data_IF_151581133708
#
_entry.id   IF_151581133708
#
_cell.length_a   1.000
_cell.length_b   1.000
_cell.length_c   1.000
_cell.angle_alpha   90.00
_cell.angle_beta   90.00
_cell.angle_gamma   90.00
#
_symmetry.space_group_name_H-M   'P 1'
#
loop_
_entity.id
_entity.type
_entity.pdbx_description
1 polymer ?
#
# COMPACT_ATOMS: atom_id res chain seq x y z
N UNK A 1 9.44 -20.58 -0.03
CA UNK A 1 9.51 -19.51 -0.86
C UNK A 1 9.71 -20.07 -2.27
N UNK A 2 9.85 -19.37 -2.99
CA UNK A 2 9.90 -19.45 -4.48
C UNK A 2 11.03 -18.61 -4.84
N UNK A 3 11.74 -19.08 -5.87
CA UNK A 3 12.98 -18.89 -5.83
C UNK A 3 13.20 -17.60 -6.13
N UNK A 4 12.11 -16.61 -6.20
CA UNK A 4 12.46 -15.05 -6.55
C UNK A 4 12.47 -14.10 -5.11
N UNK A 5 11.42 -15.37 -4.42
CA UNK A 5 10.85 -15.08 -2.48
C UNK A 5 12.31 -15.18 -2.29
N UNK A 6 13.07 -16.26 -2.25
CA UNK A 6 13.86 -16.62 -1.70
C UNK A 6 15.21 -15.85 -1.73
N UNK A 7 15.44 -15.33 -3.31
CA UNK A 7 16.66 -14.45 -3.60
C UNK A 7 16.16 -13.05 -2.99
N UNK A 8 15.04 -12.61 -2.55
CA UNK A 8 15.07 -11.48 -2.03
C UNK A 8 15.47 -11.31 -0.60
N UNK A 9 14.73 -12.68 0.17
CA UNK A 9 15.18 -12.81 1.76
C UNK A 9 16.47 -12.52 1.68
N UNK A 10 17.61 -13.69 1.06
CA UNK A 10 18.72 -13.51 1.21
C UNK A 10 19.68 -11.96 0.97
N UNK A 11 19.17 -11.45 -0.25
CA UNK A 11 19.47 -10.11 -0.06
C UNK A 11 19.18 -8.97 1.06
N UNK A 12 18.08 -9.44 1.51
CA UNK A 12 17.83 -8.68 2.51
C UNK A 12 18.60 -8.98 3.83
N UNK A 13 18.66 -10.32 4.04
CA UNK A 13 19.67 -11.36 5.34
C UNK A 13 20.94 -10.80 5.41
N UNK A 14 21.57 -10.41 4.79
CA UNK A 14 22.55 -10.18 4.48
C UNK A 14 23.20 -8.77 5.03
N UNK A 15 22.40 -7.56 5.04
CA UNK A 15 22.24 -6.73 5.85
C UNK A 15 22.31 -6.51 6.63
N UNK A 16 20.98 -7.28 7.40
CA UNK A 16 20.15 -7.66 8.78
C UNK A 16 21.49 -8.18 9.51
N UNK A 17 22.60 -9.01 9.09
CA UNK A 17 23.58 -9.97 9.44
C UNK A 17 24.71 -9.09 9.64
N UNK A 18 25.09 -7.98 8.81
CA UNK A 18 26.26 -7.21 8.48
C UNK A 18 26.18 -6.33 9.08
N UNK A 19 24.46 -5.64 10.04
CA UNK A 19 24.13 -4.67 10.77
C UNK A 19 24.08 -3.32 10.07
N UNK A 20 24.05 -3.48 8.31
CA UNK A 20 24.15 -1.74 7.86
C UNK A 20 23.17 -1.60 7.11
N UNK A 21 22.64 -0.41 6.90
CA UNK A 21 21.52 0.60 6.69
C UNK A 21 21.50 0.06 4.80
N UNK A 22 20.57 -0.33 4.31
CA UNK A 22 20.24 -0.12 3.19
C UNK A 22 18.49 0.24 2.61
N UNK A 23 18.55 0.76 1.79
CA UNK A 23 16.75 0.98 1.29
C UNK A 23 17.11 -0.08 0.19
N UNK A 24 16.08 -1.19 0.66
CA UNK A 24 15.06 -2.17 -0.86
C UNK A 24 13.93 -1.61 -1.17
N UNK A 25 13.88 -1.67 -3.07
CA UNK A 25 12.55 -1.34 -3.11
C UNK A 25 11.91 -2.76 -3.32
N UNK A 26 11.04 -3.58 -3.27
CA UNK A 26 10.51 -4.80 -3.07
C UNK A 26 9.36 -4.76 -4.10
N UNK A 27 9.47 -4.77 -5.47
CA UNK A 27 8.42 -4.13 -6.70
C UNK A 27 8.00 -6.11 -6.65
N UNK A 28 6.94 -6.45 -6.45
CA UNK A 28 6.51 -7.48 -6.72
C UNK A 28 4.71 -7.46 -6.95
N UNK A 29 4.71 -8.17 -8.21
CA UNK A 29 2.94 -8.01 -8.88
C UNK A 29 1.81 -8.62 -7.34
N UNK A 30 0.69 -8.11 -7.32
CA UNK A 30 -0.37 -8.65 -6.42
C UNK A 30 -0.56 -10.39 -6.29
N UNK A 31 -0.03 -10.33 -5.29
CA UNK A 31 -0.13 -12.20 -5.11
C UNK A 31 1.37 -12.82 -5.50
N UNK A 32 2.62 -11.87 -5.47
CA UNK A 32 3.78 -12.48 -5.48
C UNK A 32 4.38 -12.92 -4.32
N UNK A 33 3.31 -12.58 -3.35
CA UNK A 33 4.09 -13.20 -1.97
C UNK A 33 4.87 -12.38 -1.34
N UNK A 34 4.83 -10.97 -1.34
CA UNK A 34 5.79 -10.17 -0.45
C UNK A 34 5.49 -10.17 0.64
N UNK A 35 4.49 -10.57 1.11
CA UNK A 35 4.14 -10.87 2.83
C UNK A 35 4.90 -12.15 3.37
N UNK A 36 5.33 -13.20 2.67
CA UNK A 36 6.09 -13.92 3.10
C UNK A 36 7.52 -13.78 3.00
N UNK A 37 7.88 -12.75 2.63
CA UNK A 37 8.99 -11.85 2.27
C UNK A 37 9.16 -11.34 3.68
N UNK A 38 8.51 -10.64 4.25
CA UNK A 38 8.38 -9.95 5.42
C UNK A 38 8.37 -10.72 6.35
N UNK A 39 7.69 -11.71 6.69
CA UNK A 39 7.18 -13.21 7.55
C UNK A 39 8.63 -13.22 7.82
N UNK A 40 9.11 -13.60 6.76
CA UNK A 40 10.79 -14.46 6.95
C UNK A 40 12.00 -13.54 7.29
N UNK A 41 12.03 -12.01 7.13
CA UNK A 41 12.95 -11.09 7.53
C UNK A 41 12.63 -10.54 8.69
N UNK A 42 11.54 -10.87 9.56
CA UNK A 42 10.94 -10.44 10.15
C UNK A 42 11.60 -11.57 11.52
N UNK A 43 11.26 -12.89 10.70
CA UNK A 43 11.65 -14.18 11.73
C UNK A 43 12.92 -13.78 11.66
N UNK A 44 13.99 -13.55 10.97
CA UNK A 44 15.13 -13.55 10.86
C UNK A 44 16.20 -12.51 11.94
N UNK A 45 15.36 -11.28 11.99
CA UNK A 45 15.64 -9.95 12.36
C UNK A 45 15.38 -10.84 14.10
N UNK A 46 14.42 -11.13 14.72
CA UNK A 46 14.03 -11.68 15.76
C UNK A 46 14.78 -13.24 16.40
N UNK A 47 15.24 -13.48 15.50
CA UNK A 47 16.19 -14.82 15.81
C UNK A 47 17.86 -14.19 16.47
N UNK A 48 17.77 -12.85 16.09
CA UNK A 48 19.03 -11.95 15.88
C UNK A 48 18.86 -11.62 17.57
N UNK A 49 18.10 -11.52 18.02
CA UNK A 49 17.16 -10.80 18.99
C UNK A 49 17.60 -9.56 19.32
N UNK A 50 16.58 -8.88 17.65
CA UNK A 50 16.62 -7.44 17.37
C UNK A 50 15.11 -7.64 17.22
N UNK A 51 14.62 -6.36 16.90
CA UNK A 51 13.31 -5.92 16.86
C UNK A 51 12.83 -5.45 15.71
N UNK A 52 11.99 -5.74 15.14
CA UNK A 52 11.28 -5.79 13.41
C UNK A 52 9.76 -4.51 13.53
N UNK A 53 9.76 -3.47 12.66
CA UNK A 53 9.02 -2.51 12.21
C UNK A 53 8.34 -2.59 10.65
N UNK A 54 7.16 -2.99 10.63
CA UNK A 54 5.96 -3.29 9.76
C UNK A 54 4.50 -1.78 9.85
N UNK A 55 5.06 -1.03 8.92
CA UNK A 55 3.74 -0.16 8.51
C UNK A 55 3.63 -0.72 7.20
N UNK A 56 1.79 -0.61 7.64
CA UNK A 56 0.91 -0.86 6.75
C UNK A 56 0.12 0.25 6.18
N UNK A 57 -0.89 0.60 4.99
CA UNK A 57 -1.85 1.40 5.03
C UNK A 57 -2.86 1.33 5.89
N UNK A 58 -3.61 2.40 6.50
CA UNK A 58 -4.59 2.41 7.42
C UNK A 58 -5.76 1.24 7.06
N UNK A 59 -6.48 1.38 5.66
CA UNK A 59 -7.49 0.29 5.23
C UNK A 59 -6.76 -1.01 4.84
N UNK A 60 -5.58 -1.14 4.84
CA UNK A 60 -5.07 -2.68 4.40
C UNK A 60 -4.78 -3.50 5.91
N UNK A 61 -4.44 -2.44 7.20
CA UNK A 61 -4.50 -3.16 8.47
C UNK A 61 -5.89 -4.01 9.08
N UNK A 62 -6.32 -4.85 8.31
CA UNK A 62 -7.59 -5.79 8.22
C UNK A 62 -7.19 -6.55 9.56
N UNK A 63 -8.40 -7.30 10.32
CA UNK A 63 -8.17 -8.43 11.18
C UNK A 63 -7.32 -9.68 10.94
N UNK A 64 -7.55 -9.97 9.31
CA UNK A 64 -6.69 -10.73 8.95
C UNK A 64 -5.13 -10.70 8.89
N UNK A 65 -5.20 -9.28 8.42
CA UNK A 65 -3.57 -9.74 8.66
C UNK A 65 -2.85 -9.71 9.83
N UNK A 66 -3.53 -8.62 10.81
CA UNK A 66 -2.75 -8.83 12.32
C UNK A 66 -3.14 -9.86 12.46
N UNK A 67 -4.33 -11.29 12.74
CA UNK A 67 -4.11 -12.41 13.05
C UNK A 67 -2.65 -13.26 12.07
N UNK A 68 -2.39 -12.65 10.80
CA UNK A 68 -1.49 -13.65 10.35
C UNK A 68 0.00 -13.49 11.28
N UNK A 69 0.29 -11.87 11.25
CA UNK A 69 1.12 -12.00 12.44
C UNK A 69 1.44 -12.48 13.32
N UNK A 70 0.30 -12.39 14.37
CA UNK A 70 0.08 -12.98 15.76
C UNK A 70 0.18 -14.67 15.69
N UNK A 71 -0.35 -15.00 14.88
CA UNK A 71 -0.15 -16.70 14.54
C UNK A 71 1.73 -17.04 14.12
N UNK A 72 2.07 -16.18 13.93
CA UNK A 72 3.54 -16.30 12.77
C UNK A 72 4.35 -15.88 14.77
N UNK A 73 4.04 -15.40 14.97
CA UNK A 73 5.13 -14.45 16.35
C UNK A 73 4.20 -14.00 17.64
N UNK A 74 3.03 -14.96 17.81
CA UNK A 74 2.21 -14.42 18.72
C UNK A 74 2.16 -13.06 19.80
N UNK A 75 2.40 -13.39 20.63
CA UNK A 75 2.19 -12.20 21.76
C UNK A 75 3.64 -10.86 21.86
N UNK A 76 4.67 -11.54 20.50
CA UNK A 76 5.92 -10.67 20.62
C UNK A 76 5.20 -9.33 19.58
N UNK A 77 3.74 -9.33 19.03
CA UNK A 77 2.99 -8.48 18.16
C UNK A 77 2.54 -7.31 18.91
N UNK A 78 2.98 -6.23 18.59
CA UNK A 78 2.10 -4.84 18.92
C UNK A 78 1.12 -4.35 17.92
N UNK A 79 0.08 -3.86 18.04
CA UNK A 79 -0.53 -3.53 16.54
C UNK A 79 -1.01 -1.85 17.05
N UNK A 80 -0.37 -0.70 16.56
CA UNK A 80 -1.22 0.38 16.15
C UNK A 80 -1.36 1.18 14.98
N UNK A 81 -3.09 1.28 15.40
CA UNK A 81 -3.78 2.46 14.80
C UNK A 81 -4.63 3.03 15.13
N UNK A 82 -5.14 4.19 14.22
CA UNK A 82 -6.36 4.81 14.83
C UNK A 82 -7.08 4.63 15.40
N UNK A 83 -7.97 3.08 14.98
CA UNK A 83 -8.79 2.88 15.64
C UNK A 83 -8.80 2.45 16.91
N UNK A 84 -7.88 2.23 17.31
CA UNK A 84 -7.30 1.86 18.77
C UNK A 84 -7.75 3.02 19.83
N UNK A 85 -8.19 3.25 21.22
CA UNK A 85 -8.66 4.04 22.26
C UNK A 85 -7.28 4.36 22.64
N UNK A 86 -7.15 5.19 23.75
CA UNK A 86 -6.10 6.17 23.99
C UNK A 86 -5.25 5.49 25.03
N UNK A 87 -6.29 3.90 25.79
CA UNK A 87 -5.66 3.79 26.72
C UNK A 87 -5.42 1.88 26.02
N UNK A 88 -5.92 1.28 25.44
CA UNK A 88 -5.19 0.53 24.01
C UNK A 88 -3.94 0.94 23.30
N UNK A 89 -3.80 1.97 22.83
CA UNK A 89 -2.59 2.66 22.24
C UNK A 89 -1.57 2.74 23.15
N UNK A 90 -1.41 2.95 24.46
CA UNK A 90 -0.47 3.38 25.70
C UNK A 90 0.07 1.58 25.91
N UNK A 91 -0.75 1.28 26.01
CA UNK A 91 -0.86 -0.74 26.63
C UNK A 91 0.01 -1.06 25.27
N UNK A 92 -0.31 -1.05 24.05
CA UNK A 92 0.79 -1.78 23.02
C UNK A 92 1.99 -0.58 22.76
N UNK A 93 2.00 0.76 22.91
CA UNK A 93 2.70 1.39 23.12
C UNK A 93 4.27 0.82 24.70
N UNK A 94 3.94 0.82 25.56
CA UNK A 94 4.18 -0.01 26.87
C UNK A 94 4.84 -1.27 26.11
N UNK A 95 3.74 -2.13 25.80
CA UNK A 95 4.47 -3.56 25.36
C UNK A 95 5.84 -3.45 24.76
N UNK A 96 5.83 -2.52 23.58
CA UNK A 96 7.37 -2.16 22.83
C UNK A 96 7.86 -2.23 23.86
N UNK A 97 7.90 -0.43 24.48
CA UNK A 97 8.80 0.05 25.23
C UNK A 97 9.70 -0.54 25.93
N UNK A 98 8.73 -1.54 27.10
CA UNK A 98 9.25 -2.41 27.67
C UNK A 98 10.07 -3.76 27.38
N UNK A 99 9.69 -4.02 26.20
CA UNK A 99 10.39 -5.19 25.24
C UNK A 99 9.89 -6.12 25.13
N UNK A 100 8.23 -6.08 25.82
CA UNK A 100 7.03 -7.64 25.52
C UNK A 100 7.03 -7.85 24.29
N UNK A 101 6.69 -6.68 23.38
CA UNK A 101 6.85 -6.83 21.78
C UNK A 101 7.97 -6.45 21.30
N UNK A 102 8.12 -7.15 20.33
CA UNK A 102 9.44 -6.88 19.37
C UNK A 102 9.16 -6.81 18.06
N UNK A 103 8.03 -6.80 17.85
CA UNK A 103 7.33 -6.44 16.41
C UNK A 103 6.01 -5.36 16.15
N UNK A 104 6.32 -4.62 15.24
CA UNK A 104 4.97 -3.43 15.74
C UNK A 104 4.50 -4.08 14.27
N UNK A 105 2.97 -3.84 14.00
CA UNK A 105 2.08 -3.86 13.13
C UNK A 105 1.60 -2.56 12.88
N UNK A 106 1.48 -1.51 12.22
CA UNK A 106 0.63 -0.51 12.25
C UNK A 106 0.32 0.07 11.03
N UNK A 107 -0.30 1.68 11.20
CA UNK A 107 -0.38 2.86 10.40
C UNK A 107 0.80 3.42 10.41
N UNK A 108 1.10 4.82 9.31
CA UNK A 108 1.99 5.92 9.22
C UNK A 108 2.49 5.79 11.03
N UNK A 109 1.57 6.47 11.71
CA UNK A 109 2.26 6.65 13.30
C UNK A 109 2.66 6.06 13.82
N UNK A 110 2.87 4.36 13.38
CA UNK A 110 4.18 3.46 14.03
C UNK A 110 5.17 3.44 13.60
N UNK A 111 6.16 4.66 12.96
CA UNK A 111 7.43 4.97 12.87
C UNK A 111 7.97 5.32 14.02
N UNK A 112 7.06 5.76 14.94
CA UNK A 112 7.71 6.72 16.58
C UNK A 112 7.66 5.65 17.44
N UNK A 113 7.20 4.60 16.59
CA UNK A 113 7.37 3.10 17.81
C UNK A 113 8.45 2.95 19.00
N UNK A 114 8.47 2.90 20.32
CA UNK A 114 9.82 3.08 21.17
C UNK A 114 10.81 2.01 21.16
N UNK A 115 10.53 1.77 19.68
CA UNK A 115 12.04 0.31 19.57
C UNK A 115 13.66 0.64 20.13
N UNK A 116 14.30 0.00 20.77
CA UNK A 116 15.58 0.67 21.01
C UNK A 116 16.82 -0.08 20.20
N UNK A 117 16.45 -1.53 19.77
CA UNK A 117 17.11 -2.15 18.93
C UNK A 117 16.67 -2.51 17.52
N UNK A 118 16.11 -1.70 16.41
CA UNK A 118 15.89 -2.21 15.28
C UNK A 118 16.46 -3.26 14.57
N UNK A 119 16.06 -4.33 14.01
CA UNK A 119 16.64 -4.88 13.12
C UNK A 119 16.29 -4.79 11.34
N UNK A 120 14.98 -3.82 11.24
CA UNK A 120 14.54 -4.08 9.94
C UNK A 120 13.44 -2.85 10.34
N UNK A 121 13.25 -2.11 9.04
CA UNK A 121 11.79 -1.82 9.02
C UNK A 121 11.20 -1.82 7.55
N UNK A 122 10.11 -2.07 7.32
CA UNK A 122 8.82 -2.39 6.50
C UNK A 122 7.84 -1.49 6.40
N UNK A 123 7.69 -1.20 4.91
CA UNK A 123 6.70 -0.13 4.68
C UNK A 123 6.41 -0.84 3.78
N UNK A 124 4.68 -1.53 3.57
CA UNK A 124 4.29 -2.28 2.66
C UNK A 124 2.86 -0.79 1.64
N UNK A 125 3.22 -1.14 0.58
CA UNK A 125 2.40 -0.53 -0.32
C UNK A 125 3.13 1.12 -0.29
N UNK A 126 4.12 1.48 -0.05
CA UNK A 126 5.05 2.76 -0.08
C UNK A 126 4.09 3.44 -1.04
N UNK A 127 3.83 3.39 -2.10
CA UNK A 127 3.10 4.64 -3.20
C UNK A 127 1.60 4.92 -2.23
N UNK A 128 1.68 4.68 -1.37
CA UNK A 128 0.69 5.33 -0.72
C UNK A 128 0.26 6.42 -0.27
N UNK A 129 -0.16 7.31 -0.53
CA UNK A 129 -0.64 8.84 -0.44
C UNK A 129 -0.37 9.14 1.24
N UNK A 130 -0.82 8.09 2.44
CA UNK A 130 -1.29 7.77 3.58
C UNK A 130 -0.36 8.08 4.15
N UNK A 131 1.18 7.59 3.98
CA UNK A 131 2.25 7.91 4.77
C UNK A 131 2.77 9.50 4.69
N UNK A 132 2.51 10.31 3.97
CA UNK A 132 2.74 11.81 4.06
C UNK A 132 1.13 12.16 5.26
N UNK A 133 2.39 12.80 6.20
CA UNK A 133 1.33 13.50 7.06
C UNK A 133 1.44 15.27 6.67
N UNK A 134 -0.10 15.36 6.04
CA UNK A 134 -0.22 16.62 5.99
C UNK A 134 -0.06 17.78 6.64
N UNK A 135 -1.10 17.68 8.02
CA UNK A 135 -0.96 18.10 9.06
C UNK A 135 0.58 18.73 9.96
N UNK A 136 0.67 19.81 10.71
CA UNK A 136 1.62 19.73 11.66
C UNK A 136 1.65 18.64 12.86
N UNK A 137 2.75 18.13 13.18
CA UNK A 137 4.31 17.56 12.22
C UNK A 137 3.99 17.80 10.81
N UNK A 138 4.25 18.30 9.73
CA UNK A 138 4.35 17.73 8.50
C UNK A 138 5.77 16.29 8.40
N UNK A 139 5.61 15.15 8.30
CA UNK A 139 6.66 14.77 7.76
C UNK A 139 6.00 13.09 6.80
N UNK A 140 6.96 12.42 6.31
CA UNK A 140 6.76 11.36 5.37
C UNK A 140 7.09 10.08 6.23
N UNK A 141 6.70 9.13 6.30
CA UNK A 141 6.68 8.23 7.10
C UNK A 141 8.33 7.50 6.77
N UNK A 142 8.79 6.98 5.27
CA UNK A 142 9.77 6.63 4.45
C UNK A 142 10.93 7.37 4.89
N UNK A 143 10.39 9.03 5.07
CA UNK A 143 11.99 9.67 5.28
C UNK A 143 12.68 9.44 7.13
N UNK A 144 11.30 9.02 7.73
CA UNK A 144 11.58 8.92 9.17
C UNK A 144 12.41 7.31 9.52
N UNK A 145 11.80 6.78 8.48
CA UNK A 145 12.51 5.49 8.42
C UNK A 145 13.83 5.19 8.44
N UNK A 146 14.44 5.83 7.03
CA UNK A 146 15.39 6.11 6.13
C UNK A 146 16.16 6.67 7.29
N UNK A 147 16.04 8.06 8.41
CA UNK A 147 16.46 8.54 9.75
C UNK A 147 16.96 7.06 10.45
N UNK A 148 16.05 6.15 10.90
CA UNK A 148 15.34 5.26 12.02
C UNK A 148 16.93 4.05 11.23
N UNK A 149 16.86 3.98 10.29
CA UNK A 149 17.46 2.42 9.38
C UNK A 149 19.27 3.22 9.69
N UNK A 150 19.27 4.37 9.69
CA UNK A 150 20.94 4.99 9.76
C UNK A 150 20.87 4.70 11.65
N UNK A 151 20.10 5.16 12.33
CA UNK A 151 20.79 5.20 13.76
C UNK A 151 21.00 3.77 14.21
N UNK A 152 19.66 2.75 13.98
CA UNK A 152 19.99 1.78 13.95
C UNK A 152 20.84 0.23 13.42
N UNK A 153 21.40 1.43 11.96
CA UNK A 153 21.88 0.38 11.20
C UNK A 153 20.96 -1.10 10.68
N UNK A 154 20.15 -0.60 10.09
CA UNK A 154 19.11 -1.67 9.67
C UNK A 154 18.58 -1.17 8.20
N UNK A 155 18.48 -2.46 7.47
CA UNK A 155 17.59 -2.45 6.33
C UNK A 155 16.21 -1.46 6.58
N UNK A 156 15.65 -0.56 5.37
CA UNK A 156 14.42 -0.48 4.90
C UNK A 156 13.84 -1.15 3.89
N UNK A 157 12.92 -1.56 3.97
CA UNK A 157 12.12 -2.75 2.65
C UNK A 157 10.73 -1.60 2.58
N UNK A 158 10.72 -1.53 1.02
CA UNK A 158 9.66 -0.04 0.48
C UNK A 158 9.04 -1.37 -0.42
N UNK A 159 7.26 -2.11 -0.10
CA UNK A 159 7.26 -3.26 -0.68
C UNK A 159 5.71 -2.58 -1.77
N UNK A 160 5.94 -2.56 -3.38
CA UNK A 160 4.64 -2.24 -3.81
C UNK A 160 4.56 -2.90 -5.11
N UNK A 161 3.12 -3.04 -5.39
CA UNK A 161 2.92 -3.54 -6.86
C UNK A 161 3.06 -2.37 -7.70
N UNK A 162 2.82 -1.15 -7.44
CA UNK A 162 2.59 -0.16 -7.90
C UNK A 162 3.74 0.91 -7.66
N UNK A 163 5.03 0.80 -7.85
CA UNK A 163 6.39 1.55 -6.81
C UNK A 163 5.64 3.23 -6.86
N UNK A 164 5.67 4.45 -6.23
CA UNK A 164 5.90 5.75 -6.65
C UNK A 164 7.33 5.91 -7.59
N UNK A 165 6.93 7.30 -8.40
CA UNK A 165 8.06 6.97 -9.27
C UNK A 165 9.61 7.44 -8.72
N UNK A 166 8.69 8.06 -7.78
CA UNK A 166 9.97 8.45 -6.86
C UNK A 166 11.12 7.36 -6.27
N UNK A 167 10.16 6.47 -5.86
CA UNK A 167 11.60 5.30 -5.23
C UNK A 167 11.71 4.20 -6.70
N UNK A 168 11.12 4.25 -7.64
CA UNK A 168 11.73 3.26 -8.84
C UNK A 168 12.69 4.16 -9.16
N UNK A 169 12.80 5.39 -9.18
CA UNK A 169 13.84 6.71 -9.72
C UNK A 169 15.01 6.17 -9.28
N UNK A 170 15.01 6.22 -7.74
CA UNK A 170 16.16 5.96 -6.55
C UNK A 170 16.35 4.90 -7.22
N UNK A 171 15.39 3.55 -7.51
CA UNK A 171 16.43 2.00 -7.72
C UNK A 171 16.51 2.00 -8.76
N UNK A 172 16.17 2.65 -9.68
CA UNK A 172 16.61 2.60 -11.30
C UNK A 172 18.09 3.35 -11.33
N UNK A 173 18.37 4.47 -10.28
CA UNK A 173 20.14 4.64 -10.44
C UNK A 173 20.53 4.57 -8.72
N UNK A 174 20.69 2.83 -8.59
CA UNK A 174 20.81 2.05 -7.58
C UNK A 174 21.35 2.44 -6.35
N UNK A 175 20.28 4.02 -5.96
CA UNK A 175 20.11 4.42 -4.72
C UNK A 175 19.60 3.32 -3.64
N UNK A 176 18.51 2.75 -4.31
CA UNK A 176 17.71 1.58 -3.41
C UNK A 176 17.91 0.77 -4.81
N UNK A 177 18.17 -0.75 -3.64
CA UNK A 177 18.28 -2.18 -4.24
C UNK A 177 17.02 -2.51 -4.98
N UNK A 178 16.62 -2.54 -6.33
CA UNK A 178 15.66 -3.37 -6.38
C UNK A 178 16.01 -4.88 -6.15
N UNK A 179 14.29 -5.42 -5.20
CA UNK A 179 14.11 -6.75 -5.63
C UNK A 179 12.88 -6.80 -6.69
N UNK A 180 12.59 -8.02 -7.22
CA UNK A 180 11.85 -7.84 -8.63
C UNK A 180 11.00 -9.45 -7.81
N UNK A 181 9.54 -9.77 -8.09
CA UNK A 181 9.28 -10.76 -7.87
C UNK A 181 7.89 -10.34 -9.04
N UNK A 182 7.73 -10.77 -10.12
CA UNK A 182 7.33 -10.61 -11.28
C UNK A 182 6.16 -11.62 -11.73
N UNK A 183 6.45 -12.98 -10.77
CA UNK A 183 5.63 -13.88 -11.10
C UNK A 183 4.60 -14.01 -9.74
N UNK A 184 3.29 -14.21 -10.06
CA UNK A 184 2.22 -15.02 -8.76
C UNK A 184 2.48 -15.82 -8.44
N UNK A 185 2.70 -16.42 -6.83
CA UNK A 185 2.91 -17.69 -6.17
C UNK A 185 2.01 -18.92 -7.17
N UNK A 186 0.82 -18.62 -7.45
CA UNK A 186 -0.11 -19.61 -8.16
C UNK A 186 -0.11 -20.03 -9.61
N UNK A 187 1.09 -19.04 -9.90
CA UNK A 187 1.21 -18.76 -11.80
C UNK A 187 -0.71 -18.70 -12.56
N UNK A 188 -1.28 -17.90 -12.04
CA UNK A 188 -2.59 -17.46 -12.38
C UNK A 188 -2.62 -16.14 -13.26
N UNK A 189 -3.01 -16.41 -14.61
CA UNK A 189 -2.89 -15.68 -15.18
C UNK A 189 -3.71 -14.29 -14.99
N UNK A 190 -2.96 -13.10 -15.62
CA UNK A 190 -3.88 -11.96 -15.04
C UNK A 190 -5.63 -12.00 -16.25
N UNK A 191 -6.21 -11.51 -14.91
CA UNK A 191 -7.51 -11.52 -16.27
C UNK A 191 -7.44 -10.49 -16.90
N UNK A 192 -8.37 -10.92 -17.85
CA UNK A 192 -9.10 -10.31 -19.25
C UNK A 192 -9.24 -8.96 -18.93
N UNK A 193 -9.11 -7.88 -19.69
CA UNK A 193 -9.17 -6.01 -19.84
C UNK A 193 -10.00 -6.03 -21.16
N UNK A 194 -11.31 -5.58 -20.98
CA UNK A 194 -11.77 -4.61 -22.12
C UNK A 194 -11.54 -3.35 -21.78
N UNK A 195 -11.03 -2.50 -22.60
CA UNK A 195 -10.76 -1.16 -22.73
C UNK A 195 -12.55 -0.87 -24.03
N UNK A 196 -13.51 -0.13 -23.32
CA UNK A 196 -14.82 0.30 -23.93
C UNK A 196 -14.87 2.03 -24.19
N UNK A 197 -14.36 2.26 -25.37
CA UNK A 197 -14.82 3.91 -25.57
C UNK A 197 -16.11 4.27 -25.64
N UNK A 198 -16.87 5.06 -24.30
CA UNK A 198 -18.18 5.73 -24.40
C UNK A 198 -18.35 6.39 -24.65
N UNK A 199 -17.70 7.34 -25.70
CA UNK A 199 -18.19 7.91 -26.14
C UNK A 199 -18.52 7.56 -27.92
N UNK A 200 -18.35 6.38 -28.76
CA UNK A 200 -18.57 5.22 -29.54
C UNK A 200 -20.02 4.31 -29.04
N UNK A 201 -20.09 4.22 -27.49
CA UNK A 201 -21.15 3.73 -27.42
C UNK A 201 -22.34 4.74 -27.18
N UNK A 202 -22.24 6.08 -26.70
CA UNK A 202 -22.92 7.04 -27.16
C UNK A 202 -23.40 7.35 -28.56
N UNK A 203 -22.63 7.45 -28.96
CA UNK A 203 -22.75 7.73 -30.89
C UNK A 203 -23.77 6.39 -31.34
N UNK A 204 -23.61 4.85 -30.85
CA UNK A 204 -24.45 4.08 -31.13
C UNK A 204 -26.06 4.55 -30.21
N UNK A 205 -26.60 4.59 -29.49
CA UNK A 205 -27.16 5.53 -28.80
C UNK A 205 -27.31 4.69 -27.54
N UNK A 206 -26.51 4.04 -26.50
CA UNK A 206 -26.24 3.95 -25.35
C UNK A 206 -25.93 4.92 -24.29
N UNK A 207 -26.93 5.68 -23.63
CA UNK A 207 -27.06 6.51 -22.64
C UNK A 207 -26.79 6.45 -21.26
N UNK A 208 -26.82 5.01 -21.16
CA UNK A 208 -26.43 4.25 -19.72
C UNK A 208 -25.08 4.82 -19.32
N UNK A 209 -24.47 5.38 -17.50
CA UNK A 209 -23.31 5.02 -17.14
C UNK A 209 -22.86 3.87 -17.49
N UNK A 210 -23.64 2.30 -17.90
CA UNK A 210 -22.93 1.31 -17.76
C UNK A 210 -22.96 1.07 -19.69
N UNK A 211 -21.33 0.72 -19.95
CA UNK A 211 -21.71 0.03 -21.96
C UNK A 211 -22.40 -0.90 -21.96
N UNK A 212 -22.63 -1.21 -23.29
CA UNK A 212 -23.32 -2.27 -23.37
C UNK A 212 -22.94 -3.63 -23.18
N UNK A 213 -21.58 -3.97 -23.39
CA UNK A 213 -20.68 -5.04 -23.01
C UNK A 213 -20.17 -5.73 -21.53
N UNK A 214 -20.53 -4.48 -20.67
CA UNK A 214 -20.64 -4.65 -19.31
C UNK A 214 -21.96 -4.65 -18.46
N UNK A 215 -22.66 -4.36 -19.02
CA UNK A 215 -24.28 -4.95 -18.87
C UNK A 215 -24.86 -6.51 -18.78
N UNK A 216 -24.19 -6.63 -19.96
CA UNK A 216 -24.13 -8.21 -20.35
C UNK A 216 -23.33 -9.07 -19.66
N UNK A 217 -22.05 -9.04 -19.13
CA UNK A 217 -21.34 -9.49 -18.44
C UNK A 217 -21.97 -9.41 -17.12
N UNK A 218 -22.39 -8.45 -16.79
CA UNK A 218 -23.29 -8.21 -15.19
C UNK A 218 -23.97 -9.15 -15.11
N UNK A 219 -24.92 -9.43 -16.14
CA UNK A 219 -26.11 -10.17 -16.76
C UNK A 219 -25.55 -11.90 -16.20
N UNK A 220 -24.90 -12.40 -17.37
CA UNK A 220 -24.02 -13.78 -17.07
C UNK A 220 -23.55 -14.03 -15.94
N UNK A 221 -23.22 -12.84 -15.07
CA UNK A 221 -22.51 -13.34 -13.62
C UNK A 221 -23.77 -13.99 -12.63
N UNK A 222 -24.56 -13.09 -13.00
CA UNK A 222 -25.95 -13.05 -11.94
C UNK A 222 -26.79 -14.50 -12.25
N UNK A 223 -26.85 -14.30 -13.69
CA UNK A 223 -27.59 -15.82 -14.24
C UNK A 223 -26.73 -17.03 -13.42
N UNK A 224 -25.15 -16.46 -13.45
CA UNK A 224 -24.51 -18.08 -12.69
C UNK A 224 -24.56 -17.64 -11.22
N UNK A 225 -24.88 -17.11 -10.56
CA UNK A 225 -24.76 -16.53 -9.55
C UNK A 225 -23.64 -16.47 -8.71
N UNK A 226 -22.71 -15.70 -9.63
CA UNK A 226 -21.28 -15.52 -9.88
C UNK A 226 -21.20 -13.93 -8.88
N UNK A 227 -20.03 -14.11 -7.88
CA UNK A 227 -19.99 -12.33 -7.46
C UNK A 227 -19.27 -11.19 -8.25
N UNK A 228 -20.21 -10.27 -8.58
CA UNK A 228 -19.59 -8.95 -9.36
C UNK A 228 -18.92 -8.01 -8.41
N UNK A 229 -17.65 -7.43 -8.58
CA UNK A 229 -17.58 -5.87 -7.90
C UNK A 229 -17.46 -5.31 -8.96
N UNK A 230 -18.17 -3.77 -9.16
CA UNK A 230 -18.21 -2.61 -9.43
C UNK A 230 -17.21 -1.82 -8.70
N UNK A 231 -15.70 -1.44 -9.41
CA UNK A 231 -15.03 0.08 -9.03
C UNK A 231 -15.39 1.04 -9.48
N UNK A 232 -15.65 2.10 -8.45
CA UNK A 232 -15.81 3.61 -9.05
C UNK A 232 -14.68 4.03 -7.94
N UNK A 233 -13.82 4.38 -8.76
CA UNK A 233 -12.74 5.50 -7.80
C UNK A 233 -13.15 6.82 -7.76
N UNK A 234 -14.43 6.92 -7.05
CA UNK A 234 -14.64 8.83 -6.83
C UNK A 234 -15.23 8.50 -5.12
N UNK A 235 -15.07 9.40 -4.66
CA UNK A 235 -15.59 10.28 -3.67
C UNK A 235 -16.44 11.11 -4.13
N UNK A 236 -17.48 11.82 -3.58
CA UNK A 236 -18.62 12.85 -4.12
C UNK A 236 -19.33 12.83 -5.49
N UNK A 237 -20.24 13.13 -5.34
CA UNK A 237 -21.40 13.50 -6.54
C UNK A 237 -20.64 13.83 -8.00
N UNK A 238 -20.15 14.51 -8.09
CA UNK A 238 -19.13 14.75 -9.57
C UNK A 238 -17.92 15.52 -9.25
N UNK A 239 -17.01 14.33 -9.43
CA UNK A 239 -15.54 15.64 -9.34
C UNK A 239 -15.12 16.05 -10.79
N UNK A 240 -15.41 16.21 -11.64
CA UNK A 240 -15.58 16.92 -13.19
C UNK A 240 -16.92 16.81 -13.34
N UNK A 241 -17.00 17.53 -15.19
CA UNK A 241 -17.86 17.34 -15.80
C UNK A 241 -17.00 16.91 -16.97
N UNK A 242 -17.74 16.12 -17.95
CA UNK A 242 -17.28 15.44 -19.26
C UNK A 242 -18.60 15.62 -20.34
N UNK A 243 -18.09 16.32 -21.25
CA UNK A 243 -19.00 15.91 -22.20
C UNK A 243 -18.96 14.59 -23.00
N UNK A 244 -19.86 13.44 -22.86
CA UNK A 244 -19.56 12.43 -23.33
C UNK A 244 -19.65 12.29 -24.89
N UNK A 245 -19.94 12.97 -25.49
CA UNK A 245 -20.04 13.10 -27.03
C UNK A 245 -18.35 13.64 -27.63
N UNK A 246 -17.63 14.52 -27.10
CA UNK A 246 -16.71 15.06 -27.57
C UNK A 246 -15.65 15.30 -26.52
N UNK A 247 -15.68 14.34 -25.35
CA UNK A 247 -14.61 14.47 -24.61
C UNK A 247 -14.64 15.82 -23.85
N UNK A 248 -15.40 17.00 -24.15
CA UNK A 248 -14.54 17.91 -23.07
C UNK A 248 -14.74 18.15 -21.56
N UNK A 249 -14.02 18.77 -20.88
CA UNK A 249 -13.74 18.98 -19.88
C UNK A 249 -14.08 20.56 -19.55
N UNK A 250 -14.94 21.00 -18.96
CA UNK A 250 -14.80 22.53 -18.31
C UNK A 250 -13.53 22.61 -17.37
N UNK A 251 -13.15 23.33 -17.73
CA UNK A 251 -11.69 24.28 -17.25
C UNK A 251 -11.84 25.28 -16.61
N UNK A 252 -11.25 25.73 -14.85
CA UNK A 252 -11.40 26.63 -14.45
C UNK A 252 -10.48 28.16 -15.32
N UNK A 253 -11.45 28.94 -16.17
CA UNK A 253 -10.15 29.83 -16.37
C UNK A 253 -9.47 30.92 -16.36
N UNK A 254 -8.86 30.32 -14.73
CA UNK A 254 -8.03 31.39 -13.95
C UNK A 254 -6.81 29.89 -13.01
N UNK A 255 -6.93 28.64 -13.30
CA UNK A 255 -6.40 27.67 -12.78
C UNK A 255 -6.27 26.39 -13.74
N UNK A 256 -6.81 26.35 -14.36
CA UNK A 256 -6.62 25.60 -15.05
C UNK A 256 -7.13 23.67 -14.70
N UNK A 257 -7.76 24.14 -13.43
CA UNK A 257 -8.27 22.98 -12.72
C UNK A 257 -9.56 22.52 -13.58
N UNK A 258 -9.77 21.48 -13.41
CA UNK A 258 -11.12 20.90 -13.77
C UNK A 258 -12.63 21.29 -13.37
N UNK A 259 -13.56 21.97 -13.44
CA UNK A 259 -14.45 22.28 -12.67
C UNK A 259 -15.18 21.31 -12.55
N UNK A 260 -15.69 20.78 -10.88
CA UNK A 260 -16.59 20.43 -10.13
C UNK A 260 -18.21 20.71 -9.87
N UNK A 261 -18.65 19.66 -10.25
CA UNK A 261 -20.05 20.12 -10.33
C UNK A 261 -20.92 19.29 -8.95
N UNK A 262 -21.66 20.88 -8.15
CA UNK A 262 -21.91 20.97 -6.71
C UNK A 262 -23.53 20.72 -7.10
N UNK A 263 -23.88 19.75 -6.03
CA UNK A 263 -25.33 19.27 -6.73
C UNK A 263 -26.36 20.21 -5.47
N UNK A 264 -25.84 20.75 -4.93
CA UNK A 264 -26.25 21.64 -3.72
C UNK A 264 -26.47 23.17 -4.14
N UNK A 265 -25.92 23.60 -4.81
CA UNK A 265 -25.46 24.69 -5.32
C UNK A 265 -26.11 24.98 -6.36
N UNK A 266 -26.36 24.18 -7.68
CA UNK A 266 -26.33 24.02 -9.04
C UNK A 266 -25.18 24.72 -9.77
N UNK A 267 -24.31 24.42 -9.40
CA UNK A 267 -23.07 24.91 -9.59
C UNK A 267 -22.09 24.44 -10.48
N UNK A 268 -21.05 25.01 -11.29
CA UNK A 268 -19.69 24.12 -11.34
C UNK A 268 -18.63 25.22 -10.89
N UNK A 269 -17.97 24.65 -9.77
CA UNK A 269 -16.35 25.52 -9.29
C UNK A 269 -15.11 24.79 -9.55
N UNK A 270 -14.10 25.09 -9.40
CA UNK A 270 -12.70 24.78 -9.16
C UNK A 270 -12.69 24.52 -7.84
#
# INVERSE_FOLDING_TARGET
LTKEQQDAFEAIKHYIHDEKERTFLLHGVTGSGKTEVYLQTIEEVLNKGKEAMMLVPEIALTPQMVLRFKRRFGDDVAVLHSGLSKGERYDEWQKIRDGRARVSVGARSSIFAPFKNLGIIIIDEEHESTYKQEDYPRYHARDIAQWRSQFHHCPVVLGSATPSLESYARAEKNVYELLSLPHRVNQQALPHIDIIDMREELSEGNRSMFSIALRQAIQERLDKKEQIVLFLNRRGYASFMLCRDCGYVPQCPHCDISLTYHKTTDQLKC
#
